data_IF_341787880743
#
_entry.id   IF_341787880743
#
_cell.length_a   1.000
_cell.length_b   1.000
_cell.length_c   1.000
_cell.angle_alpha   90.00
_cell.angle_beta   90.00
_cell.angle_gamma   90.00
#
_symmetry.space_group_name_H-M   'P 1'
#
loop_
_entity.id
_entity.type
_entity.pdbx_description
1 polymer ?
#
# COMPACT_ATOMS: atom_id res chain seq x y z
N UNK A 1 2.38 14.52 14.30
CA UNK A 1 0.88 14.19 14.02
C UNK A 1 0.32 13.56 12.70
N UNK A 2 -0.11 12.58 12.48
CA UNK A 2 -0.87 12.05 11.60
C UNK A 2 -2.44 12.86 11.78
N UNK A 3 -3.08 13.19 12.70
CA UNK A 3 -4.45 13.92 12.48
C UNK A 3 -4.34 15.38 12.29
N UNK A 4 -4.14 15.82 10.95
CA UNK A 4 -4.22 16.61 9.96
C UNK A 4 -4.99 17.28 9.08
N UNK A 5 -5.47 18.36 9.00
CA UNK A 5 -6.87 18.84 8.46
C UNK A 5 -6.74 18.72 6.64
N UNK A 6 -7.32 18.13 5.59
CA UNK A 6 -7.34 17.70 4.10
C UNK A 6 -6.62 19.07 3.88
N UNK A 7 -6.66 20.32 3.98
CA UNK A 7 -5.86 21.49 3.60
C UNK A 7 -4.89 21.23 3.70
N UNK A 8 -4.61 21.20 4.88
CA UNK A 8 -2.70 21.23 5.05
C UNK A 8 -2.34 19.27 4.44
N UNK A 9 -3.12 18.51 4.47
CA UNK A 9 -2.58 17.34 3.43
C UNK A 9 -2.47 17.88 1.66
N UNK A 10 -2.99 18.69 1.41
CA UNK A 10 -2.90 19.86 0.25
C UNK A 10 -1.66 20.49 0.30
N UNK A 11 -1.58 21.31 0.86
CA UNK A 11 -0.38 22.33 1.33
C UNK A 11 0.55 21.38 1.28
N UNK A 12 0.75 20.26 1.57
CA UNK A 12 1.97 19.00 1.79
C UNK A 12 1.93 18.71 0.65
N UNK A 13 1.31 18.44 -0.35
CA UNK A 13 1.82 17.84 -1.78
C UNK A 13 1.67 19.11 -2.70
N UNK A 14 1.70 19.85 -2.53
CA UNK A 14 1.77 21.13 -3.17
C UNK A 14 3.15 21.78 -2.62
N UNK A 15 3.47 22.12 -2.07
CA UNK A 15 4.82 22.18 -1.32
C UNK A 15 6.14 21.20 -1.49
N UNK A 16 5.79 19.96 -0.66
CA UNK A 16 6.99 19.53 -0.82
C UNK A 16 6.90 18.11 -1.42
N UNK A 17 5.86 17.84 -2.07
CA UNK A 17 5.67 16.24 -3.16
C UNK A 17 4.85 15.51 -2.42
N UNK A 18 4.88 15.39 -0.88
CA UNK A 18 4.13 14.69 -0.72
C UNK A 18 3.22 14.78 0.61
N UNK A 19 2.43 13.80 0.73
CA UNK A 19 1.32 13.79 2.03
C UNK A 19 0.76 13.00 2.42
N UNK A 20 -0.03 12.68 3.94
CA UNK A 20 -0.20 11.63 4.48
C UNK A 20 -1.77 11.74 4.70
N UNK A 21 -2.62 11.32 4.29
CA UNK A 21 -3.77 11.15 4.34
C UNK A 21 -4.47 9.98 5.27
N UNK A 22 -4.61 10.26 6.31
CA UNK A 22 -5.02 9.65 7.77
C UNK A 22 -6.50 9.24 7.14
N UNK A 23 -7.18 7.83 7.05
CA UNK A 23 -8.60 7.47 6.60
C UNK A 23 -9.09 7.99 7.24
N UNK A 24 -9.37 7.86 8.65
CA UNK A 24 -10.51 8.27 9.61
C UNK A 24 -10.54 9.96 9.46
N UNK A 25 -9.69 10.89 9.01
CA UNK A 25 -9.96 12.19 8.55
C UNK A 25 -10.67 12.54 7.33
N UNK A 26 -9.74 11.61 6.41
CA UNK A 26 -10.54 11.96 4.42
C UNK A 26 -11.60 11.27 4.27
N UNK A 27 -12.16 10.67 5.33
CA UNK A 27 -13.29 9.46 5.31
C UNK A 27 -14.40 9.63 5.63
N UNK A 28 -14.81 10.58 6.32
CA UNK A 28 -15.89 11.24 7.30
C UNK A 28 -17.28 10.26 7.20
N UNK A 29 -17.27 10.48 5.97
CA UNK A 29 -18.55 9.17 6.32
C UNK A 29 -18.45 7.64 6.43
N UNK A 30 -17.60 7.52 6.64
CA UNK A 30 -17.47 6.09 6.98
C UNK A 30 -16.81 5.66 8.39
N UNK A 31 -17.38 7.12 9.21
CA UNK A 31 -17.55 7.09 10.98
C UNK A 31 -19.26 6.63 10.91
N UNK A 32 -20.25 6.88 10.44
CA UNK A 32 -21.77 6.13 10.58
C UNK A 32 -21.25 4.53 10.32
N UNK A 33 -20.38 3.72 10.07
CA UNK A 33 -20.41 2.64 9.76
C UNK A 33 -19.52 1.68 11.17
N UNK A 34 -18.43 2.45 11.44
CA UNK A 34 -17.42 2.71 12.45
C UNK A 34 -17.77 1.26 13.52
N UNK A 35 -19.14 1.93 14.06
CA UNK A 35 -19.44 1.19 15.44
C UNK A 35 -20.14 -0.69 14.88
N UNK A 36 -20.83 -0.35 13.71
CA UNK A 36 -21.27 -1.96 13.20
C UNK A 36 -19.78 -2.50 12.76
N UNK A 37 -19.11 -2.00 12.70
CA UNK A 37 -17.91 -2.88 12.09
C UNK A 37 -16.78 -3.51 13.11
N UNK A 38 -16.99 -2.68 14.13
CA UNK A 38 -16.67 -2.92 15.48
C UNK A 38 -17.33 -4.04 16.11
N UNK A 39 -18.40 -4.10 16.15
CA UNK A 39 -19.39 -4.62 17.05
C UNK A 39 -19.34 -6.17 15.82
N UNK A 40 -19.63 -6.17 14.91
CA UNK A 40 -19.43 -7.91 13.60
C UNK A 40 -17.98 -7.98 13.83
N UNK A 41 -16.79 -7.32 14.33
CA UNK A 41 -15.13 -7.71 14.06
C UNK A 41 -14.93 -9.16 13.03
N UNK A 42 -15.86 -8.88 11.98
CA UNK A 42 -15.07 -9.28 10.90
C UNK A 42 -14.85 -8.35 9.49
N UNK A 43 -14.26 -8.64 8.71
CA UNK A 43 -13.79 -8.11 7.68
C UNK A 43 -15.20 -8.29 6.50
N UNK A 44 -15.40 -7.20 5.71
CA UNK A 44 -16.57 -6.63 5.14
C UNK A 44 -16.14 -5.81 3.66
N UNK A 45 -17.19 -5.77 3.03
CA UNK A 45 -16.58 -4.91 1.86
C UNK A 45 -16.15 -3.45 2.15
N UNK A 46 -16.38 -2.84 3.45
CA UNK A 46 -15.92 -1.84 3.78
C UNK A 46 -14.44 -1.93 3.94
N UNK A 47 -13.52 -2.85 4.03
CA UNK A 47 -12.31 -2.91 3.99
C UNK A 47 -11.84 -3.01 2.31
N UNK A 48 -12.77 -3.28 1.59
CA UNK A 48 -12.45 -2.85 0.26
C UNK A 48 -12.59 -1.68 -0.35
N UNK A 49 -13.98 -1.08 0.09
CA UNK A 49 -14.17 0.63 -0.42
C UNK A 49 -13.06 1.47 0.18
N UNK A 50 -12.58 1.59 1.00
CA UNK A 50 -11.55 2.25 1.61
C UNK A 50 -10.43 2.70 0.60
N UNK A 51 -9.60 2.07 0.10
CA UNK A 51 -8.90 2.41 -0.72
C UNK A 51 -9.19 2.28 -1.51
N UNK A 52 -10.36 2.14 -2.84
CA UNK A 52 -11.00 2.27 -3.80
C UNK A 52 -11.75 3.32 -4.00
N UNK A 53 -11.76 4.31 -2.60
CA UNK A 53 -12.38 5.47 -2.94
C UNK A 53 -11.52 7.10 -2.26
N UNK A 54 -10.35 6.59 -3.07
CA UNK A 54 -9.50 7.40 -2.42
C UNK A 54 -10.00 9.26 -2.92
N UNK A 55 -9.92 9.86 -2.16
CA UNK A 55 -10.23 11.32 -2.25
C UNK A 55 -9.45 12.52 -3.51
N UNK A 56 -8.22 11.42 -3.40
CA UNK A 56 -7.22 12.42 -3.95
C UNK A 56 -7.37 12.56 -6.11
N UNK A 57 -8.21 10.95 -6.28
CA UNK A 57 -8.41 11.03 -7.81
C UNK A 57 -7.17 10.88 -8.54
N UNK A 58 -6.14 10.09 -7.80
CA UNK A 58 -4.96 9.88 -8.36
C UNK A 58 -5.13 8.97 -9.25
N UNK A 59 -4.63 8.68 -10.69
CA UNK A 59 -4.52 8.26 -11.43
C UNK A 59 -3.34 6.76 -11.55
N UNK A 60 -2.50 6.83 -10.58
CA UNK A 60 -1.30 5.75 -10.38
C UNK A 60 -1.86 5.35 -8.98
N UNK A 61 -1.97 4.20 -8.81
CA UNK A 61 -2.07 3.78 -7.24
C UNK A 61 -1.39 2.48 -6.83
N UNK A 62 -1.01 2.38 -5.47
CA UNK A 62 -0.40 0.92 -5.28
C UNK A 62 -1.25 0.70 -4.20
N UNK A 63 -1.79 -0.75 -4.10
CA UNK A 63 -2.96 -0.93 -2.97
C UNK A 63 -2.86 -2.16 -2.49
N UNK A 64 -2.44 -2.20 -1.23
CA UNK A 64 -2.45 -3.82 -0.51
C UNK A 64 -3.82 -4.27 -0.33
N UNK A 65 -3.89 -5.16 -0.99
CA UNK A 65 -5.17 -6.23 -0.34
C UNK A 65 -4.69 -7.65 1.08
N UNK A 66 -6.23 -7.82 1.82
CA UNK A 66 -5.44 -8.97 2.68
C UNK A 66 -5.81 -10.18 2.32
N UNK A 67 -5.91 -10.47 1.01
CA UNK A 67 -6.15 -11.59 0.74
C UNK A 67 -6.03 -11.72 -0.76
N UNK A 68 -5.13 -12.58 -1.51
CA UNK A 68 -5.16 -13.22 -2.74
C UNK A 68 -6.26 -12.92 -4.02
N UNK A 69 -7.14 -13.88 -3.25
CA UNK A 69 -8.24 -13.65 -4.11
C UNK A 69 -9.13 -12.29 -4.14
N UNK A 70 -8.34 -11.38 -3.81
CA UNK A 70 -9.15 -9.63 -4.16
C UNK A 70 -8.11 -8.95 -4.89
N UNK A 71 -7.18 -9.69 -5.31
CA UNK A 71 -5.70 -8.38 -5.85
C UNK A 71 -6.88 -8.73 -7.44
N UNK A 72 -7.15 -9.13 -7.82
CA UNK A 72 -7.79 -9.34 -9.15
C UNK A 72 -8.77 -8.37 -9.44
N UNK A 73 -10.29 -8.67 -8.52
CA UNK A 73 -11.23 -7.89 -8.92
C UNK A 73 -10.87 -6.55 -8.23
N UNK A 74 -10.13 -6.23 -7.22
CA UNK A 74 -10.00 -4.85 -7.16
C UNK A 74 -8.77 -3.84 -8.18
N UNK A 75 -8.24 -4.88 -8.81
CA UNK A 75 -7.47 -4.43 -9.99
C UNK A 75 -8.46 -3.84 -10.92
N UNK A 76 -9.75 -4.89 -11.59
CA UNK A 76 -10.72 -4.70 -12.33
C UNK A 76 -11.17 -3.91 -11.71
N UNK A 77 -11.32 -3.40 -10.62
CA UNK A 77 -12.68 -2.34 -9.85
C UNK A 77 -11.75 -0.92 -10.11
N UNK A 78 -10.94 -0.57 -9.87
CA UNK A 78 -9.93 0.15 -10.21
C UNK A 78 -9.56 0.44 -11.20
N UNK A 79 -9.52 -0.53 -12.13
CA UNK A 79 -9.24 0.34 -13.73
C UNK A 79 -10.62 0.49 -14.52
N UNK A 80 -11.95 0.31 -13.69
CA UNK A 80 -13.19 0.79 -13.99
C UNK A 80 -13.74 2.41 -13.20
N UNK A 81 -12.68 2.43 -12.40
CA UNK A 81 -12.85 3.77 -11.57
C UNK A 81 -12.25 4.87 -12.52
N UNK A 82 -11.32 4.25 -13.16
CA UNK A 82 -10.72 4.97 -14.40
C UNK A 82 -9.22 5.51 -13.89
N UNK A 83 -8.81 4.42 -13.20
CA UNK A 83 -6.80 3.97 -12.67
C UNK A 83 -6.53 3.67 -14.04
N UNK A 84 -5.51 4.76 -14.36
CA UNK A 84 -4.50 4.44 -15.55
C UNK A 84 -3.86 3.27 -15.29
N UNK A 85 -2.50 2.95 -14.38
CA UNK A 85 -1.56 2.41 -14.19
C UNK A 85 -1.84 2.17 -12.81
N UNK A 86 -1.90 1.21 -12.09
CA UNK A 86 -1.79 0.40 -10.90
C UNK A 86 -1.66 -0.78 -9.99
N UNK A 87 -1.16 -1.32 -9.28
CA UNK A 87 -1.20 -2.83 -8.71
C UNK A 87 -1.75 -3.20 -7.71
N UNK A 88 -2.56 -4.26 -7.26
CA UNK A 88 -3.23 -4.49 -6.10
C UNK A 88 -2.05 -5.79 -5.78
N UNK A 89 -1.77 -6.02 -4.55
CA UNK A 89 -0.31 -6.86 -4.11
C UNK A 89 -0.78 -7.24 -3.11
N UNK A 90 -0.32 -8.68 -2.38
CA UNK A 90 -0.74 -9.68 -1.38
C UNK A 90 0.22 -10.34 -0.87
N UNK A 91 0.97 -9.81 -0.08
CA UNK A 91 1.94 -11.36 0.44
C UNK A 91 1.05 -12.61 0.51
N UNK A 92 1.54 -13.75 0.24
CA UNK A 92 0.67 -14.75 -0.04
C UNK A 92 0.70 -15.54 1.41
N UNK A 93 1.91 -15.54 2.11
CA UNK A 93 2.19 -16.67 3.29
C UNK A 93 1.67 -16.23 3.93
N UNK A 94 1.58 -14.83 4.34
CA UNK A 94 0.97 -14.22 5.33
C UNK A 94 -0.28 -13.27 5.68
N UNK A 95 -0.78 -12.96 3.93
CA UNK A 95 -2.09 -12.01 3.36
C UNK A 95 -1.72 -10.72 3.86
N UNK A 96 -0.65 -10.16 3.63
CA UNK A 96 0.49 -9.21 4.03
C UNK A 96 -0.30 -7.97 2.90
N UNK A 97 -1.37 -6.69 3.34
CA UNK A 97 -1.10 -6.03 2.54
C UNK A 97 -0.14 -4.86 1.76
N UNK A 98 0.65 -5.28 1.52
CA UNK A 98 1.77 -4.61 1.01
C UNK A 98 2.61 -5.91 -0.22
N UNK A 99 3.39 -5.52 -0.61
CA UNK A 99 4.86 -6.33 -1.07
C UNK A 99 5.93 -7.01 -0.28
N UNK A 100 5.72 -8.39 0.01
CA UNK A 100 6.33 -9.18 1.33
C UNK A 100 8.02 -9.08 0.53
N UNK A 101 8.58 -9.26 2.01
CA UNK A 101 9.78 -9.67 1.71
C UNK A 101 9.92 -11.00 2.49
N UNK A 102 9.06 -11.44 2.97
CA UNK A 102 9.06 -12.70 4.06
C UNK A 102 8.66 -13.92 3.10
N UNK A 103 7.93 -13.48 1.57
CA UNK A 103 7.66 -14.98 0.84
C UNK A 103 7.29 -13.99 -0.69
N UNK A 104 6.61 -14.90 -1.02
CA UNK A 104 6.19 -14.84 -2.32
C UNK A 104 4.38 -13.61 -2.43
N UNK A 105 4.57 -13.00 -3.00
CA UNK A 105 3.46 -11.98 -3.52
C UNK A 105 2.96 -11.90 -4.88
N UNK A 106 1.50 -12.21 -4.42
CA UNK A 106 0.79 -12.15 -5.47
C UNK A 106 -0.14 -10.27 -6.49
N UNK A 107 0.66 -10.26 -7.50
CA UNK A 107 0.06 -8.94 -8.04
C UNK A 107 -0.92 -8.88 -8.79
N UNK A 108 -1.78 -8.17 -9.02
CA UNK A 108 -2.92 -8.16 -10.20
C UNK A 108 -2.00 -6.66 -10.79
N UNK A 109 -1.76 -6.08 -11.97
CA UNK A 109 -1.36 -4.63 -12.75
C UNK A 109 -2.23 -4.61 -13.47
N UNK A 110 -2.15 -3.17 -13.33
CA UNK A 110 -3.11 -2.51 -14.30
C UNK A 110 -1.89 -1.66 -15.36
N UNK A 111 -2.17 -2.46 -16.58
CA UNK A 111 -1.22 -1.57 -17.53
C UNK A 111 -1.68 -1.64 -18.76
N UNK A 112 -1.75 -0.87 -19.61
CA UNK A 112 -1.86 -0.82 -20.91
C UNK A 112 -3.53 -1.27 -21.17
N UNK A 113 -4.31 -0.91 -20.09
CA UNK A 113 -5.96 -1.26 -20.38
C UNK A 113 -6.35 -2.14 -19.56
N UNK A 114 -5.23 -3.08 -19.13
CA UNK A 114 -5.62 -4.42 -18.83
C UNK A 114 -5.35 -4.51 -17.79
N UNK A 115 -5.76 -5.86 -17.08
CA UNK A 115 -5.10 -6.70 -15.62
C UNK A 115 -4.25 -7.32 -16.10
N UNK A 116 -3.39 -7.82 -15.45
CA UNK A 116 -2.10 -8.65 -15.76
C UNK A 116 -1.89 -9.50 -14.01
N UNK A 117 -2.01 -10.75 -13.92
CA UNK A 117 -1.92 -11.52 -12.72
C UNK A 117 -0.36 -12.10 -12.96
N UNK A 118 0.41 -11.78 -11.89
CA UNK A 118 1.48 -12.71 -11.81
C UNK A 118 2.23 -12.63 -10.51
N UNK A 119 3.20 -13.23 -10.06
CA UNK A 119 3.65 -13.58 -8.83
C UNK A 119 5.07 -12.81 -8.75
N UNK A 120 5.68 -12.62 -7.85
CA UNK A 120 7.23 -12.51 -7.76
C UNK A 120 7.55 -12.74 -6.42
N UNK A 121 9.37 -12.96 -6.15
CA UNK A 121 9.71 -12.85 -5.10
C UNK A 121 10.58 -12.03 -4.58
N UNK A 122 10.83 -11.57 -3.16
CA UNK A 122 12.34 -10.49 -2.87
C UNK A 122 13.44 -11.29 -3.54
N UNK A 123 13.60 -11.94 -3.72
CA UNK A 123 14.87 -12.53 -4.28
C UNK A 123 15.47 -12.08 -6.05
N UNK A 124 14.19 -11.79 -6.58
CA UNK A 124 14.01 -11.42 -8.17
C UNK A 124 14.46 -9.98 -8.10
N UNK A 125 14.45 -8.90 -6.81
CA UNK A 125 15.03 -7.57 -6.32
C UNK A 125 16.07 -7.70 -5.54
N UNK A 126 16.64 -8.85 -5.15
CA UNK A 126 18.32 -8.84 -5.01
C UNK A 126 17.63 -8.92 -2.99
N UNK A 127 17.03 -8.93 -2.85
CA UNK A 127 16.40 -9.17 -1.27
C UNK A 127 16.41 -10.17 -0.67
N UNK A 128 17.33 -10.70 0.65
CA UNK A 128 16.92 -11.88 1.18
C UNK A 128 15.51 -11.93 1.70
N UNK A 129 15.38 -13.25 2.16
CA UNK A 129 13.87 -13.13 2.86
C UNK A 129 13.93 -12.55 4.23
N UNK A 130 13.25 -12.27 4.80
CA UNK A 130 13.09 -11.79 6.24
C UNK A 130 12.25 -12.72 7.16
N UNK A 131 12.43 -12.43 8.36
CA UNK A 131 10.81 -13.27 9.06
C UNK A 131 10.21 -12.40 9.31
N UNK A 132 8.52 -12.81 9.93
CA UNK A 132 7.69 -11.86 10.16
C UNK A 132 8.16 -10.91 11.70
N UNK A 133 9.18 -11.93 12.42
CA UNK A 133 9.52 -11.06 13.44
C UNK A 133 10.69 -9.97 13.25
N UNK A 134 10.94 -9.91 12.03
CA UNK A 134 11.82 -8.56 11.29
C UNK A 134 11.44 -7.50 11.00
N UNK A 135 10.19 -7.95 10.92
CA UNK A 135 9.32 -6.42 10.39
C UNK A 135 8.17 -6.14 11.22
N UNK A 136 7.49 -6.63 12.26
CA UNK A 136 7.05 -6.89 12.86
C UNK A 136 7.26 -4.98 13.92
N UNK A 137 6.28 -4.21 13.88
CA UNK A 137 5.79 -2.76 14.81
C UNK A 137 6.28 -3.23 15.66
N UNK A 138 5.64 -2.45 16.70
CA UNK A 138 6.02 -1.98 18.26
C UNK A 138 4.97 -0.65 18.12
N UNK A 139 4.93 -0.38 19.70
CA UNK A 139 4.62 1.06 20.16
C UNK A 139 4.84 2.12 19.18
N UNK A 140 3.91 3.26 19.33
CA UNK A 140 4.36 4.63 18.64
C UNK A 140 5.86 4.99 18.39
N UNK A 141 6.01 4.86 19.84
CA UNK A 141 7.59 5.24 19.71
C UNK A 141 8.71 4.29 19.36
N UNK A 142 8.67 3.42 19.31
CA UNK A 142 9.09 2.26 18.38
C UNK A 142 8.84 2.34 17.21
N UNK A 143 7.96 2.40 16.59
CA UNK A 143 7.61 2.64 15.42
C UNK A 143 8.00 3.93 14.79
N UNK A 144 8.05 4.74 15.32
CA UNK A 144 8.83 6.12 15.36
C UNK A 144 10.43 5.79 15.03
N UNK A 145 10.97 5.26 15.83
CA UNK A 145 12.26 4.73 16.26
C UNK A 145 12.71 4.10 14.47
N UNK A 146 12.10 3.06 14.31
CA UNK A 146 11.91 2.20 13.02
C UNK A 146 11.85 3.02 11.77
N UNK A 147 10.94 4.03 11.51
CA UNK A 147 10.81 4.97 10.53
C UNK A 147 12.01 5.82 10.26
N UNK A 148 12.94 6.23 11.18
CA UNK A 148 13.86 6.99 11.43
C UNK A 148 15.11 6.15 10.59
N UNK A 149 15.38 5.00 11.93
CA UNK A 149 16.39 4.42 10.99
C UNK A 149 16.12 4.09 9.63
N UNK A 150 15.28 3.68 8.84
CA UNK A 150 14.69 3.92 7.21
C UNK A 150 15.42 4.76 6.89
N UNK A 151 15.00 5.85 7.32
CA UNK A 151 14.77 7.46 6.60
C UNK A 151 16.10 7.66 6.70
N UNK A 152 16.93 7.40 7.37
CA UNK A 152 18.44 7.69 7.82
C UNK A 152 19.31 6.50 6.70
N UNK A 153 18.69 5.41 6.02
CA UNK A 153 19.44 4.62 5.16
C UNK A 153 20.08 3.22 6.04
N UNK A 154 20.03 2.88 7.11
CA UNK A 154 20.33 1.98 7.83
C UNK A 154 19.88 0.37 6.82
N UNK A 155 20.74 -0.23 6.95
CA UNK A 155 20.46 -1.67 6.05
C UNK A 155 19.65 -2.37 6.86
N UNK A 156 18.40 -2.94 6.94
CA UNK A 156 17.69 -3.99 7.70
C UNK A 156 15.98 -4.36 6.67
N UNK A 157 15.50 -5.55 7.25
CA UNK A 157 14.46 -5.39 6.74
C UNK A 157 13.67 -4.90 6.49
N UNK A 158 13.41 -4.30 7.56
CA UNK A 158 12.31 -3.27 7.70
C UNK A 158 12.83 -1.57 6.04
N UNK A 159 14.03 -1.90 6.35
CA UNK A 159 14.40 -0.60 4.75
C UNK A 159 13.84 -1.53 3.78
N UNK A 160 14.04 -2.38 3.37
CA UNK A 160 14.41 -3.48 2.48
C UNK A 160 12.93 -3.52 2.06
N UNK A 161 11.48 -3.64 2.84
CA UNK A 161 10.58 -3.75 2.44
C UNK A 161 10.34 -2.48 2.31
N UNK A 162 10.69 -1.38 2.82
CA UNK A 162 10.13 -0.01 1.84
C UNK A 162 10.71 0.47 1.17
N UNK A 163 11.91 -0.06 0.71
CA UNK A 163 12.19 -0.01 -0.45
C UNK A 163 11.88 -0.60 -1.63
N UNK A 164 11.51 -1.72 -1.61
CA UNK A 164 10.64 -2.68 -2.63
C UNK A 164 9.22 -1.97 -2.80
N UNK A 165 8.43 -1.60 -1.85
CA UNK A 165 7.39 -0.89 -1.98
C UNK A 165 6.97 0.43 -2.54
N UNK A 166 8.27 1.39 -2.14
CA UNK A 166 8.77 2.27 -2.67
C UNK A 166 9.03 2.58 -4.18
N UNK A 167 9.42 1.41 -4.72
CA UNK A 167 10.01 1.25 -6.11
C UNK A 167 8.87 0.57 -6.81
N UNK A 168 7.97 -0.05 -6.28
CA UNK A 168 6.53 -0.58 -7.01
C UNK A 168 5.32 0.97 -7.03
N UNK A 169 5.52 1.76 -6.49
CA UNK A 169 5.40 2.99 -6.13
C UNK A 169 5.40 4.26 -7.49
N UNK A 170 6.43 4.18 -7.73
CA UNK A 170 7.42 4.72 -8.46
C UNK A 170 7.38 4.30 -10.35
N UNK A 171 7.54 2.73 -10.54
CA UNK A 171 7.69 2.14 -11.50
C UNK A 171 5.63 2.15 -11.68
N UNK A 172 4.47 2.33 -10.97
CA UNK A 172 3.52 2.24 -11.18
C UNK A 172 3.28 4.13 -11.17
N UNK A 173 4.04 5.05 -11.13
CA UNK A 173 3.95 6.66 -11.81
C UNK A 173 4.43 6.25 -12.64
N UNK A 174 5.25 5.62 -13.86
CA UNK A 174 6.20 5.56 -14.77
C UNK A 174 7.27 6.14 -14.32
N UNK A 175 7.90 6.50 -12.96
CA UNK A 175 9.24 6.89 -13.10
C UNK A 175 10.69 5.49 -13.24
N UNK A 176 9.65 4.89 -13.44
CA UNK A 176 10.84 3.55 -14.05
C UNK A 176 10.39 2.73 -14.60
N UNK A 177 10.99 1.86 -15.97
CA UNK A 177 10.86 1.27 -17.04
C UNK A 177 10.39 0.05 -16.69
N UNK A 178 11.05 -0.31 -15.50
CA UNK A 178 10.52 -1.79 -15.09
C UNK A 178 10.64 -1.55 -13.69
N UNK A 179 9.62 -2.29 -13.55
CA UNK A 179 9.72 -2.90 -11.50
C UNK A 179 10.88 -3.22 -11.21
N UNK A 180 11.95 -3.78 -11.84
CA UNK A 180 13.05 -4.54 -11.31
C UNK A 180 13.93 -3.48 -11.56
N UNK A 181 14.26 -1.91 -12.43
CA UNK A 181 14.89 -0.91 -12.02
C UNK A 181 14.83 -0.08 -11.10
#
# INVERSE_FOLDING_TARGET
>A
NINVTPEKVKECVEKIGIGFMFARTMHPHMTNVTQVRNELKMRTMFNILGPLSNPSNAKHQLIGSFSPCLTNPMAHSMLKLGIVSGMVVCGIDNNMDEISIIGETQISEIKDGKVIDYNITPEEFGFKRATPEDITGGTAEENKKYTLVVLNGEKSPKRDIVLLNAGAALYVDGKAETFKN
#
